data_IF_169436234275
#
_entry.id   IF_169436234275
#
_cell.length_a   1.000
_cell.length_b   1.000
_cell.length_c   1.000
_cell.angle_alpha   90.00
_cell.angle_beta   90.00
_cell.angle_gamma   90.00
#
_symmetry.space_group_name_H-M   'P 1'
#
loop_
_entity.id
_entity.type
_entity.pdbx_description
1 polymer ?
#
# COMPACT_ATOMS: atom_id res chain seq x y z
N UNK A 1 -58.01 -29.55 -52.83
CA UNK A 1 -58.37 -28.94 -51.86
C UNK A 1 -57.64 -28.97 -50.48
N UNK A 2 -56.64 -28.74 -50.51
CA UNK A 2 -55.70 -27.88 -49.50
C UNK A 2 -56.45 -27.17 -48.01
N UNK A 3 -55.59 -27.93 -47.51
CA UNK A 3 -55.31 -27.12 -45.89
C UNK A 3 -54.96 -27.97 -44.98
N UNK A 4 -54.08 -27.50 -44.05
CA UNK A 4 -52.86 -26.39 -44.42
C UNK A 4 -52.24 -27.19 -42.87
N UNK A 5 -50.83 -26.86 -42.36
CA UNK A 5 -49.71 -27.59 -41.35
C UNK A 5 -49.77 -26.63 -40.88
N UNK A 6 -49.69 -26.36 -39.59
CA UNK A 6 -49.79 -25.01 -38.54
C UNK A 6 -48.37 -25.99 -37.35
N UNK A 7 -47.06 -25.77 -37.79
CA UNK A 7 -46.27 -26.08 -36.70
C UNK A 7 -45.94 -25.17 -35.72
N UNK A 8 -46.27 -25.65 -34.35
CA UNK A 8 -45.87 -25.19 -32.94
C UNK A 8 -44.50 -24.35 -33.19
N UNK A 9 -44.15 -23.09 -32.90
CA UNK A 9 -43.01 -22.43 -33.17
C UNK A 9 -42.86 -21.84 -31.24
N UNK A 10 -41.92 -22.48 -30.85
CA UNK A 10 -41.24 -22.43 -29.12
C UNK A 10 -40.61 -21.45 -29.56
N UNK A 11 -40.86 -20.28 -28.84
CA UNK A 11 -40.25 -18.72 -28.73
C UNK A 11 -39.57 -19.29 -27.39
N UNK A 12 -38.13 -19.72 -27.90
CA UNK A 12 -37.22 -20.05 -26.21
C UNK A 12 -36.30 -18.37 -25.97
N UNK A 13 -37.35 -17.66 -25.16
CA UNK A 13 -36.57 -16.43 -24.96
C UNK A 13 -34.84 -16.80 -24.02
N UNK A 14 -34.05 -16.82 -24.83
CA UNK A 14 -32.73 -16.51 -24.05
C UNK A 14 -33.23 -15.01 -23.31
N UNK A 15 -33.36 -14.95 -22.21
CA UNK A 15 -32.83 -13.81 -21.22
C UNK A 15 -31.39 -13.72 -21.41
N UNK A 16 -30.69 -12.61 -21.84
CA UNK A 16 -29.50 -12.53 -21.84
C UNK A 16 -29.16 -12.33 -19.98
N UNK A 17 -28.94 -13.18 -19.15
CA UNK A 17 -28.78 -12.08 -17.64
C UNK A 17 -27.08 -11.42 -18.02
N UNK A 18 -26.78 -9.71 -18.42
CA UNK A 18 -25.75 -9.44 -18.35
C UNK A 18 -25.57 -9.61 -16.82
N UNK A 19 -24.37 -10.05 -16.66
CA UNK A 19 -23.83 -9.79 -15.16
C UNK A 19 -23.69 -8.82 -14.66
N UNK A 20 -24.74 -8.17 -13.71
CA UNK A 20 -24.14 -6.75 -13.28
C UNK A 20 -22.87 -6.49 -12.52
N UNK A 21 -22.45 -5.57 -13.12
CA UNK A 21 -21.42 -5.15 -13.04
C UNK A 21 -21.38 -4.98 -11.17
N UNK A 22 -20.80 -5.55 -10.32
CA UNK A 22 -20.83 -5.30 -9.18
C UNK A 22 -20.40 -3.27 -9.05
N UNK A 23 -21.32 -2.85 -8.60
CA UNK A 23 -21.54 -1.13 -8.75
C UNK A 23 -19.75 -1.24 -7.52
N UNK A 24 -19.16 -0.13 -8.31
CA UNK A 24 -17.98 0.45 -7.33
C UNK A 24 -18.42 0.37 -6.12
N UNK A 25 -17.95 -0.08 -4.75
CA UNK A 25 -18.29 0.14 -3.92
C UNK A 25 -17.82 1.98 -2.84
N UNK A 26 -18.83 2.56 -3.21
CA UNK A 26 -19.27 3.97 -3.09
C UNK A 26 -19.55 4.98 -1.77
N UNK A 27 -18.99 4.81 -0.63
CA UNK A 27 -19.51 5.13 0.49
C UNK A 27 -18.90 6.82 0.34
N UNK A 28 -20.02 7.70 1.41
CA UNK A 28 -20.08 8.90 1.59
C UNK A 28 -20.73 9.27 2.88
N UNK A 29 -19.50 9.08 3.55
CA UNK A 29 -20.03 9.41 5.53
C UNK A 29 -19.46 11.15 5.56
N UNK A 30 -20.41 11.99 4.51
CA UNK A 30 -20.17 13.09 4.66
C UNK A 30 -20.47 13.96 5.86
N UNK A 31 -20.12 15.17 6.28
CA UNK A 31 -20.51 15.83 7.39
C UNK A 31 -21.54 15.64 7.88
N UNK A 32 -22.24 16.63 7.00
CA UNK A 32 -23.76 16.43 6.97
C UNK A 32 -24.22 15.02 7.33
N UNK A 33 -24.12 13.89 7.37
CA UNK A 33 -24.52 12.53 7.00
C UNK A 33 -25.15 12.41 8.13
N UNK A 34 -26.09 11.51 8.39
CA UNK A 34 -27.09 11.47 9.80
C UNK A 34 -26.14 10.36 10.36
N UNK A 35 -25.68 9.13 9.33
CA UNK A 35 -24.56 8.09 9.36
C UNK A 35 -23.75 8.42 9.85
N UNK A 36 -23.22 9.79 9.85
CA UNK A 36 -21.67 9.96 10.20
C UNK A 36 -21.12 10.17 11.78
N UNK A 37 -20.82 8.75 12.14
CA UNK A 37 -21.09 8.51 13.77
C UNK A 37 -19.53 8.46 14.46
N UNK A 38 -18.65 8.24 12.75
CA UNK A 38 -16.83 8.74 13.28
C UNK A 38 -16.33 10.50 13.25
N UNK A 39 -17.26 11.02 13.04
CA UNK A 39 -16.85 12.52 12.95
C UNK A 39 -16.10 13.00 11.73
N UNK A 40 -16.37 12.61 10.59
CA UNK A 40 -16.16 13.00 9.68
C UNK A 40 -15.82 14.83 9.17
N UNK A 41 -14.76 15.68 9.05
CA UNK A 41 -15.08 16.69 9.09
C UNK A 41 -15.51 17.76 8.09
N UNK A 42 -15.69 16.89 7.04
CA UNK A 42 -15.39 17.40 5.62
C UNK A 42 -16.43 17.12 4.88
N UNK A 43 -17.55 18.47 4.26
CA UNK A 43 -18.79 17.64 3.23
C UNK A 43 -18.05 17.35 2.23
N UNK A 44 -18.45 16.54 1.56
CA UNK A 44 -18.51 16.04 0.04
C UNK A 44 -18.57 16.97 -0.60
N UNK A 45 -17.80 16.91 -1.60
CA UNK A 45 -17.60 18.13 -2.76
C UNK A 45 -18.06 17.11 -4.27
N UNK A 46 -19.36 17.72 -5.26
CA UNK A 46 -19.60 17.11 -5.99
C UNK A 46 -18.41 17.07 -6.87
N UNK A 47 -18.03 16.18 -8.23
CA UNK A 47 -16.73 16.41 -9.19
C UNK A 47 -16.73 15.11 -9.51
N UNK A 48 -15.71 15.06 -10.90
CA UNK A 48 -15.71 14.06 -12.26
C UNK A 48 -14.40 13.53 -11.83
N UNK A 49 -14.61 12.19 -12.12
CA UNK A 49 -12.55 11.43 -11.80
C UNK A 49 -12.15 12.23 -12.98
N UNK A 50 -10.53 12.64 -12.48
CA UNK A 50 -9.61 12.44 -13.96
C UNK A 50 -9.74 11.10 -14.52
N UNK A 51 -9.10 11.39 -16.04
CA UNK A 51 -9.30 10.43 -16.65
C UNK A 51 -7.82 9.75 -16.82
N UNK A 52 -7.53 8.15 -16.84
CA UNK A 52 -6.21 7.32 -16.83
C UNK A 52 -5.18 7.97 -17.21
N UNK A 53 -5.02 8.88 -18.07
CA UNK A 53 -3.99 9.85 -18.34
C UNK A 53 -3.79 11.13 -18.14
N UNK A 54 -4.46 11.38 -16.85
CA UNK A 54 -4.95 12.58 -16.18
C UNK A 54 -4.49 12.31 -15.10
N UNK A 55 -4.74 10.93 -14.16
CA UNK A 55 -4.28 10.14 -13.26
C UNK A 55 -2.66 10.04 -13.52
N UNK A 56 -2.13 9.57 -14.38
CA UNK A 56 -0.60 9.24 -14.39
C UNK A 56 0.03 10.57 -14.06
N UNK A 57 -0.64 11.63 -15.10
CA UNK A 57 0.07 13.38 -14.72
C UNK A 57 0.11 13.62 -13.45
N UNK A 58 -1.07 13.26 -12.69
CA UNK A 58 -1.25 13.76 -11.62
C UNK A 58 -0.07 12.76 -10.75
N UNK A 59 -0.03 11.79 -10.91
CA UNK A 59 1.09 10.75 -9.85
C UNK A 59 2.46 11.17 -10.30
N UNK A 60 2.59 11.47 -11.98
CA UNK A 60 4.34 11.56 -12.02
C UNK A 60 4.34 12.99 -11.46
N UNK A 61 3.53 13.98 -11.39
CA UNK A 61 3.84 15.46 -10.54
C UNK A 61 4.63 15.11 -9.11
N UNK A 62 3.04 14.21 -8.77
CA UNK A 62 3.13 14.16 -7.31
C UNK A 62 4.87 13.39 -6.86
N UNK A 63 4.92 12.56 -7.76
CA UNK A 63 6.09 11.92 -7.59
C UNK A 63 7.32 12.71 -7.57
N UNK A 64 7.51 13.72 -8.05
CA UNK A 64 8.22 15.02 -7.87
C UNK A 64 8.55 16.13 -7.03
N UNK A 65 7.51 15.05 -5.83
CA UNK A 65 8.01 16.15 -4.35
C UNK A 65 7.10 17.57 -4.35
N UNK A 66 7.59 17.81 -3.34
CA UNK A 66 6.78 19.78 -3.25
C UNK A 66 7.22 20.44 -4.12
N UNK A 67 8.47 20.57 -4.68
CA UNK A 67 8.83 21.66 -5.41
C UNK A 67 8.13 21.38 -7.18
N UNK A 68 7.53 20.30 -7.26
CA UNK A 68 7.02 19.96 -8.46
C UNK A 68 5.55 20.08 -8.06
N UNK A 69 4.91 19.92 -6.65
CA UNK A 69 3.66 20.76 -7.19
C UNK A 69 3.23 21.64 -6.75
N UNK A 70 4.11 22.14 -5.88
CA UNK A 70 3.84 24.09 -5.59
C UNK A 70 2.72 24.20 -4.80
N UNK A 71 1.53 24.79 -5.17
CA UNK A 71 0.05 24.98 -4.31
C UNK A 71 -0.44 23.98 -5.19
N UNK A 72 -0.24 22.93 -5.54
CA UNK A 72 -1.33 22.05 -5.80
C UNK A 72 -1.39 20.77 -4.56
N UNK A 73 -0.36 20.92 -3.73
CA UNK A 73 0.11 20.13 -2.94
C UNK A 73 0.11 20.81 -1.43
N UNK A 74 0.16 19.77 -0.36
CA UNK A 74 0.72 20.08 1.05
C UNK A 74 1.79 21.34 1.20
N UNK A 75 2.72 21.83 1.74
CA UNK A 75 3.72 23.14 2.11
C UNK A 75 4.75 21.61 2.17
N UNK A 76 5.87 22.23 1.32
CA UNK A 76 7.68 21.55 1.95
C UNK A 76 7.87 20.72 2.57
N UNK A 77 8.49 19.59 2.50
CA UNK A 77 9.02 18.56 3.40
C UNK A 77 10.37 18.40 2.23
N UNK A 78 11.45 17.68 3.56
CA UNK A 78 12.30 16.63 3.18
C UNK A 78 12.37 15.01 3.07
N UNK A 79 12.63 14.18 3.05
CA UNK A 79 13.08 12.93 3.50
C UNK A 79 14.18 12.26 3.90
N UNK A 80 14.28 11.54 5.18
CA UNK A 80 15.31 10.98 5.82
C UNK A 80 15.69 10.09 4.59
N UNK A 81 17.26 9.95 4.08
CA UNK A 81 17.81 8.72 3.39
C UNK A 81 19.04 8.37 4.15
N UNK A 82 19.31 7.28 3.62
CA UNK A 82 20.17 6.33 4.22
C UNK A 82 19.89 5.51 5.83
N UNK A 83 20.68 4.77 6.28
CA UNK A 83 20.19 4.14 7.53
C UNK A 83 21.68 3.73 8.36
N UNK A 84 22.37 4.61 8.43
CA UNK A 84 24.04 4.83 8.98
C UNK A 84 25.07 3.52 8.06
N UNK A 85 24.59 2.70 7.69
CA UNK A 85 25.49 1.86 6.79
C UNK A 85 24.42 0.91 5.58
N UNK A 86 25.08 1.57 4.22
CA UNK A 86 26.26 2.00 4.16
C UNK A 86 26.13 3.31 4.05
N UNK A 87 24.78 4.38 3.67
CA UNK A 87 25.16 5.44 3.84
C UNK A 87 24.74 5.95 5.25
N UNK A 88 25.29 7.38 5.57
CA UNK A 88 24.83 8.05 6.98
C UNK A 88 23.65 8.40 6.31
N UNK A 89 22.91 8.85 7.53
CA UNK A 89 21.33 9.76 7.02
C UNK A 89 21.78 11.01 7.08
N UNK A 90 20.43 11.30 5.57
CA UNK A 90 20.63 12.77 5.68
C UNK A 90 19.33 13.43 5.24
N UNK A 91 18.70 14.60 5.46
CA UNK A 91 17.31 15.31 4.78
C UNK A 91 17.52 14.92 3.62
N UNK A 92 16.89 14.63 2.55
CA UNK A 92 16.78 15.20 1.15
C UNK A 92 15.22 15.88 1.08
N UNK A 93 15.44 16.33 -0.04
CA UNK A 93 14.18 16.47 -1.03
C UNK A 93 13.23 15.46 -1.51
N UNK A 94 11.95 15.97 -1.04
CA UNK A 94 10.76 14.15 -1.08
C UNK A 94 10.80 14.36 -2.18
N UNK A 95 11.14 12.90 -2.56
CA UNK A 95 10.67 12.52 -4.03
C UNK A 95 10.15 11.25 -4.08
N UNK A 96 8.99 10.31 -4.75
CA UNK A 96 8.84 9.35 -4.23
C UNK A 96 8.16 8.64 -5.76
N UNK A 97 8.76 7.06 -5.33
CA UNK A 97 8.51 5.90 -6.87
C UNK A 97 7.08 6.54 -7.53
N UNK A 98 6.85 6.82 -8.24
CA UNK A 98 5.19 6.90 -8.63
C UNK A 98 4.72 5.65 -9.42
N UNK A 99 5.59 4.34 -8.93
CA UNK A 99 4.97 3.25 -9.33
C UNK A 99 4.06 2.72 -7.76
N UNK A 100 5.02 3.48 -6.95
CA UNK A 100 3.80 3.15 -5.51
C UNK A 100 3.03 3.98 -5.19
N UNK A 101 2.80 5.39 -5.71
CA UNK A 101 1.79 6.29 -5.23
C UNK A 101 0.96 5.92 -6.25
N UNK A 102 0.77 5.63 -7.39
CA UNK A 102 0.10 4.84 -8.53
C UNK A 102 -0.99 3.47 -8.13
N UNK A 103 0.26 2.50 -6.85
CA UNK A 103 -0.47 1.35 -6.73
C UNK A 103 -1.54 1.92 -5.11
N UNK A 104 -0.82 2.62 -4.80
CA UNK A 104 -1.79 3.56 -3.16
C UNK A 104 -2.81 3.43 -3.58
N UNK A 105 -2.75 4.54 -5.11
CA UNK A 105 -3.97 5.17 -5.42
C UNK A 105 -5.07 3.81 -5.33
N UNK A 106 -4.75 3.35 -6.28
CA UNK A 106 -5.38 2.11 -6.71
C UNK A 106 -5.32 0.93 -5.93
N UNK A 107 -4.90 0.79 -5.46
CA UNK A 107 -5.16 -0.33 -3.87
C UNK A 107 -6.31 0.52 -2.84
N UNK A 108 -6.12 1.80 -2.43
CA UNK A 108 -7.49 2.31 -2.01
C UNK A 108 -8.75 2.89 -2.24
N UNK A 109 -9.05 3.14 -3.63
CA UNK A 109 -10.21 3.78 -4.22
C UNK A 109 -10.45 3.62 -5.77
N UNK A 110 -9.62 2.62 -6.49
CA UNK A 110 -8.82 2.37 -8.05
C UNK A 110 -8.72 3.42 -8.55
N UNK A 111 -8.39 4.62 -8.20
CA UNK A 111 -8.28 5.83 -8.85
C UNK A 111 -9.31 6.61 -8.93
N UNK A 112 -10.35 6.57 -8.04
CA UNK A 112 -11.79 7.62 -7.76
C UNK A 112 -11.63 8.25 -6.34
N UNK A 113 -11.28 9.77 -6.97
CA UNK A 113 -11.89 10.51 -6.41
C UNK A 113 -13.40 10.92 -5.82
N UNK A 114 -14.02 10.91 -6.61
CA UNK A 114 -15.44 11.00 -6.84
C UNK A 114 -16.49 10.06 -7.79
N UNK A 115 -17.57 9.57 -6.68
CA UNK A 115 -18.19 7.91 -7.28
C UNK A 115 -19.67 8.66 -6.97
N UNK A 116 -20.79 8.24 -7.64
CA UNK A 116 -22.72 8.60 -7.53
C UNK A 116 -22.12 7.57 -5.46
N UNK A 117 -22.79 7.97 -4.42
CA UNK A 117 -22.68 6.86 -3.56
C UNK A 117 -23.50 6.12 -3.84
N UNK A 118 -23.05 5.19 -3.19
CA UNK A 118 -24.30 3.64 -3.12
C UNK A 118 -25.30 3.58 -1.15
N UNK A 119 -23.82 4.00 -0.49
CA UNK A 119 -24.20 4.53 1.21
C UNK A 119 -23.50 5.31 1.70
N UNK A 120 -24.28 5.87 2.87
CA UNK A 120 -25.03 5.29 3.90
C UNK A 120 -26.19 5.60 2.82
N UNK A 121 -27.34 5.45 3.42
CA UNK A 121 -28.76 5.34 3.11
C UNK A 121 -28.85 6.98 2.55
N UNK A 122 -28.82 7.63 3.83
CA UNK A 122 -29.65 9.13 3.20
C UNK A 122 -28.44 9.84 2.27
N UNK A 123 -27.66 8.82 1.49
CA UNK A 123 -26.26 9.28 0.81
C UNK A 123 -26.80 8.39 -0.58
N UNK A 124 -27.46 7.87 -0.49
CA UNK A 124 -27.39 6.86 -1.61
C UNK A 124 -28.20 7.16 -2.71
N UNK A 125 -28.04 7.10 -3.96
CA UNK A 125 -28.42 7.54 -5.31
C UNK A 125 -28.20 8.81 -5.64
N UNK A 126 -27.58 9.99 -4.37
CA UNK A 126 -26.96 10.92 -5.28
C UNK A 126 -26.14 11.28 -6.07
N UNK A 127 -26.04 12.21 -7.31
CA UNK A 127 -24.92 12.40 -7.75
C UNK A 127 -23.34 12.50 -7.47
N UNK A 128 -22.31 12.01 -8.20
CA UNK A 128 -21.24 11.76 -8.50
C UNK A 128 -20.85 13.18 -6.97
N UNK A 129 -19.89 12.68 -6.28
CA UNK A 129 -18.82 13.24 -5.21
C UNK A 129 -18.43 12.97 -4.33
N UNK A 130 -17.52 13.29 -3.48
CA UNK A 130 -15.99 12.61 -2.83
C UNK A 130 -16.34 11.33 -2.20
N UNK A 131 -15.57 10.73 -2.39
CA UNK A 131 -15.49 9.17 -1.64
C UNK A 131 -15.32 9.47 -0.32
N UNK A 132 -15.84 9.18 0.80
CA UNK A 132 -16.01 9.35 2.07
C UNK A 132 -16.34 8.05 2.80
N UNK A 133 -15.40 7.48 3.16
CA UNK A 133 -15.24 6.04 4.34
C UNK A 133 -15.58 6.25 5.47
N UNK A 134 -15.99 5.01 5.62
CA UNK A 134 -16.62 4.80 7.20
C UNK A 134 -15.97 5.61 8.50
N UNK A 135 -14.52 5.33 8.13
CA UNK A 135 -13.32 5.73 8.62
C UNK A 135 -12.80 7.19 8.61
N UNK A 136 -13.47 8.07 7.91
CA UNK A 136 -13.16 9.40 7.39
C UNK A 136 -12.30 9.03 6.51
N UNK A 137 -11.87 8.17 5.71
CA UNK A 137 -11.04 8.23 4.37
C UNK A 137 -11.51 9.21 3.39
N UNK A 138 -10.97 9.97 2.94
CA UNK A 138 -11.13 10.71 1.70
C UNK A 138 -10.21 10.29 0.61
N UNK A 139 -11.27 10.59 -0.94
CA UNK A 139 -10.79 10.77 -1.88
C UNK A 139 -9.69 9.37 -2.81
N UNK A 140 -9.12 9.84 -3.53
CA UNK A 140 -8.35 8.79 -4.39
C UNK A 140 -7.33 7.87 -3.97
N UNK A 141 -6.72 8.61 -2.77
CA UNK A 141 -5.82 8.01 -1.16
C UNK A 141 -6.28 7.98 -0.25
N UNK A 142 -7.35 7.55 -0.08
CA UNK A 142 -8.32 7.24 1.34
C UNK A 142 -7.69 7.78 2.73
N UNK A 143 -7.46 9.66 2.42
CA UNK A 143 -6.89 10.29 3.60
C UNK A 143 -7.61 10.46 4.56
N UNK A 144 -7.42 9.53 5.61
CA UNK A 144 -8.12 9.58 7.20
C UNK A 144 -7.68 10.51 8.50
N UNK A 145 -6.01 10.78 8.31
CA UNK A 145 -5.07 11.64 9.47
C UNK A 145 -5.58 12.79 9.27
N UNK A 146 -6.16 13.95 9.86
CA UNK A 146 -6.83 15.14 9.85
C UNK A 146 -7.86 15.55 9.21
N UNK A 147 -8.80 14.78 9.05
CA UNK A 147 -10.13 14.34 8.86
C UNK A 147 -11.17 14.41 9.44
N UNK A 148 -11.07 14.14 10.80
CA UNK A 148 -12.08 14.68 11.51
C UNK A 148 -12.43 15.33 12.16
N UNK A 149 -13.44 15.42 12.89
CA UNK A 149 -13.61 17.12 13.88
C UNK A 149 -13.10 17.05 14.89
N UNK A 150 -12.02 18.55 15.17
CA UNK A 150 -11.69 18.14 15.89
C UNK A 150 -9.99 18.07 15.52
N UNK A 151 -9.52 17.33 14.52
CA UNK A 151 -8.41 17.43 13.61
C UNK A 151 -7.77 18.63 13.61
N UNK A 152 -6.54 19.04 13.47
CA UNK A 152 -5.61 20.02 12.87
C UNK A 152 -4.51 19.61 12.36
N UNK A 153 -5.14 18.97 10.67
CA UNK A 153 -4.07 18.97 10.03
C UNK A 153 -3.19 20.41 9.83
N UNK A 154 -1.98 20.34 9.27
CA UNK A 154 -0.98 20.87 8.30
C UNK A 154 -1.16 21.54 6.93
N UNK A 155 -2.49 20.72 6.27
CA UNK A 155 -2.98 20.70 5.24
C UNK A 155 -4.10 21.05 5.31
N UNK A 156 -4.60 21.76 3.77
CA UNK A 156 -5.83 21.92 4.24
C UNK A 156 -7.44 20.90 3.46
N UNK A 157 -8.05 20.31 4.73
CA UNK A 157 -8.74 19.34 4.51
C UNK A 157 -10.33 19.41 3.46
N UNK A 158 -10.40 20.54 2.98
CA UNK A 158 -11.18 21.13 1.85
C UNK A 158 -11.13 20.41 0.57
N UNK A 159 -9.34 20.81 0.38
CA UNK A 159 -8.84 20.09 -0.89
C UNK A 159 -8.51 18.90 -1.14
N UNK A 160 -8.27 18.40 -0.08
CA UNK A 160 -8.39 16.84 0.41
C UNK A 160 -9.90 16.31 -0.53
N UNK A 161 -11.02 16.50 -0.20
CA UNK A 161 -12.29 16.21 -0.77
C UNK A 161 -12.39 16.44 -2.13
N UNK A 162 -11.70 17.37 -2.42
CA UNK A 162 -12.11 18.24 -3.82
C UNK A 162 -11.09 18.40 -5.19
N UNK A 163 -10.06 18.11 -4.50
CA UNK A 163 -8.95 18.26 -5.57
C UNK A 163 -8.00 16.92 -5.54
N UNK A 164 -8.55 16.23 -6.65
CA UNK A 164 -7.58 15.09 -6.30
C UNK A 164 -6.07 15.39 -6.60
N UNK A 165 -5.38 16.18 -7.21
CA UNK A 165 -4.44 16.21 -7.19
C UNK A 165 -3.38 16.75 -5.94
N UNK A 166 -4.30 17.64 -5.25
CA UNK A 166 -4.57 17.83 -3.41
C UNK A 166 -4.26 16.41 -2.81
N UNK A 167 -5.13 15.92 -3.35
CA UNK A 167 -5.43 14.37 -2.41
C UNK A 167 -4.22 13.77 -2.82
N UNK A 168 -4.03 13.15 -3.94
CA UNK A 168 -3.10 12.62 -4.10
C UNK A 168 -1.53 13.01 -3.52
N UNK A 169 -1.16 14.27 -3.51
CA UNK A 169 0.04 15.00 -2.90
C UNK A 169 -0.44 14.89 -1.46
N UNK A 170 -1.29 15.39 -0.60
CA UNK A 170 -1.54 14.76 0.93
C UNK A 170 -1.47 13.55 0.67
N UNK A 171 -1.87 12.46 -0.01
CA UNK A 171 -1.30 10.94 0.21
C UNK A 171 0.18 10.70 0.74
N UNK A 172 0.67 11.34 -0.77
CA UNK A 172 2.32 11.63 -0.63
C UNK A 172 2.83 12.10 1.01
N UNK A 173 2.35 13.40 1.26
CA UNK A 173 2.72 13.62 2.24
C UNK A 173 2.58 12.65 3.82
N UNK A 174 1.76 12.29 3.52
CA UNK A 174 1.44 10.97 4.63
C UNK A 174 2.59 9.98 4.51
N UNK A 175 2.36 9.52 3.35
CA UNK A 175 3.65 8.83 3.10
C UNK A 175 4.67 8.62 3.74
N UNK A 176 5.15 10.03 3.12
CA UNK A 176 6.98 10.56 4.11
C UNK A 176 6.78 10.48 5.26
N UNK A 177 5.64 10.89 6.19
CA UNK A 177 5.39 10.98 7.83
C UNK A 177 5.58 9.53 8.25
N UNK A 178 5.24 8.56 7.20
CA UNK A 178 5.28 7.19 7.59
C UNK A 178 6.60 6.63 7.86
N UNK A 179 7.15 6.87 6.13
CA UNK A 179 8.64 6.91 5.98
C UNK A 179 9.76 7.37 6.88
N UNK A 180 9.60 8.16 7.59
CA UNK A 180 10.01 8.93 9.24
C UNK A 180 9.68 8.30 9.98
N UNK A 181 8.55 7.43 10.25
CA UNK A 181 8.14 6.77 11.72
C UNK A 181 8.72 5.32 11.33
N UNK A 182 9.21 5.07 10.67
CA UNK A 182 9.30 3.40 10.51
C UNK A 182 10.90 2.80 10.75
N UNK A 183 11.12 1.68 10.60
CA UNK A 183 12.72 1.42 10.82
C UNK A 183 12.73 0.71 9.49
N UNK A 184 14.30 1.06 8.85
CA UNK A 184 14.67 1.16 7.46
C UNK A 184 14.37 -0.05 6.97
N UNK A 185 14.56 -0.04 5.62
CA UNK A 185 13.98 -1.32 4.51
C UNK A 185 15.60 -1.31 3.83
N UNK A 186 16.31 -1.76 3.17
CA UNK A 186 17.60 -1.54 2.80
C UNK A 186 18.48 -0.47 3.36
N UNK A 187 19.04 0.59 2.65
CA UNK A 187 19.75 1.90 2.80
C UNK A 187 18.46 2.83 2.44
N UNK A 188 17.22 2.92 3.27
CA UNK A 188 16.39 3.64 2.92
C UNK A 188 16.34 4.49 1.79
N UNK A 189 16.45 4.50 0.63
CA UNK A 189 16.30 4.80 -0.91
C UNK A 189 15.26 5.47 -1.18
N UNK A 190 14.79 6.69 -0.97
CA UNK A 190 13.78 7.20 -1.40
C UNK A 190 13.52 6.82 -3.07
N UNK A 191 13.84 6.57 -4.01
CA UNK A 191 14.07 6.55 -5.39
C UNK A 191 13.75 5.00 -5.65
N UNK A 192 14.22 3.93 -4.40
CA UNK A 192 14.16 2.34 -4.37
C UNK A 192 13.09 1.79 -4.18
N UNK A 193 11.84 1.59 -5.01
CA UNK A 193 10.77 1.04 -4.58
C UNK A 193 10.50 0.29 -3.45
N UNK A 194 11.48 -0.62 -2.99
CA UNK A 194 11.16 -1.95 -2.29
C UNK A 194 11.43 -1.31 -0.69
N UNK A 195 12.12 -0.21 -0.58
CA UNK A 195 12.69 0.59 0.74
C UNK A 195 11.36 0.90 1.22
N UNK A 196 9.98 1.11 0.45
CA UNK A 196 9.34 1.80 1.23
C UNK A 196 8.47 0.55 1.58
N UNK A 197 8.22 -0.76 1.62
CA UNK A 197 7.80 -1.25 2.71
C UNK A 197 7.39 -1.29 3.83
N UNK A 198 8.07 -0.68 4.44
CA UNK A 198 7.26 -0.74 6.05
C UNK A 198 7.14 0.19 6.17
N UNK A 199 7.03 1.57 5.14
CA UNK A 199 6.09 3.13 5.26
C UNK A 199 4.34 2.46 4.84
N UNK A 200 4.89 1.89 3.57
CA UNK A 200 3.66 1.12 3.34
C UNK A 200 2.63 -0.03 4.11
N UNK A 201 3.20 -0.57 5.16
CA UNK A 201 2.53 -0.89 6.14
C UNK A 201 2.00 0.01 7.29
N UNK A 202 3.00 1.23 7.58
CA UNK A 202 2.53 2.39 8.35
C UNK A 202 1.29 2.77 7.58
N UNK A 203 1.39 3.06 6.35
CA UNK A 203 -0.09 4.21 6.06
C UNK A 203 -1.52 3.44 5.49
N UNK A 204 -1.60 2.21 5.72
CA UNK A 204 -2.69 1.60 6.57
C UNK A 204 -2.70 1.24 8.15
N UNK A 205 -2.07 1.02 8.37
CA UNK A 205 -1.33 1.04 10.08
C UNK A 205 -0.16 0.16 10.82
N UNK A 206 0.30 -0.02 10.90
CA UNK A 206 1.62 -1.03 11.90
C UNK A 206 0.06 -1.70 13.29
N UNK A 207 -0.04 -2.64 12.38
CA UNK A 207 -0.76 -3.87 13.15
C UNK A 207 -0.54 -5.52 12.97
N UNK A 208 -0.50 -6.34 13.95
CA UNK A 208 -0.57 -7.46 13.53
C UNK A 208 -1.44 -8.27 12.89
N UNK A 209 -2.89 -7.65 12.32
CA UNK A 209 -3.07 -8.01 11.36
C UNK A 209 -2.95 -7.88 9.66
N UNK A 210 -2.33 -7.01 9.28
CA UNK A 210 -1.32 -6.59 8.50
C UNK A 210 0.13 -7.52 8.38
N UNK A 211 0.63 -8.18 9.38
CA UNK A 211 2.03 -8.50 9.50
C UNK A 211 1.44 -10.07 8.77
N UNK A 212 2.76 -9.83 7.20
CA UNK A 212 2.57 -10.81 6.59
C UNK A 212 2.80 -12.62 7.37
N UNK A 213 3.29 -12.78 8.47
CA UNK A 213 3.64 -13.87 9.33
C UNK A 213 2.00 -14.10 10.39
N UNK A 214 1.15 -13.40 10.07
CA UNK A 214 0.20 -13.31 10.75
C UNK A 214 -0.93 -14.70 9.84
N UNK A 215 -0.93 -16.10 10.92
CA UNK A 215 -1.58 -16.97 9.83
C UNK A 215 -2.75 -16.89 9.26
N UNK A 216 -3.71 -16.08 9.24
CA UNK A 216 -4.86 -15.48 8.66
C UNK A 216 -4.52 -15.75 7.36
N UNK A 217 -3.03 -14.99 6.62
CA UNK A 217 -2.82 -15.15 5.40
C UNK A 217 -2.27 -16.79 5.06
N UNK A 218 -2.35 -16.70 3.98
CA UNK A 218 -1.76 -18.00 3.39
C UNK A 218 -0.12 -18.29 3.15
N UNK A 219 -0.12 -19.42 3.97
CA UNK A 219 1.59 -19.49 4.15
C UNK A 219 2.55 -19.71 2.70
N UNK A 220 1.64 -20.02 1.62
CA UNK A 220 2.02 -20.55 0.12
C UNK A 220 1.39 -19.39 -0.60
N UNK A 221 0.94 -17.98 -0.36
CA UNK A 221 0.31 -17.24 -1.38
C UNK A 221 1.17 -16.55 -2.12
N UNK A 222 1.04 -16.40 -3.31
CA UNK A 222 2.03 -15.68 -4.38
C UNK A 222 1.63 -14.40 -4.38
N UNK A 223 2.18 -13.29 -5.11
CA UNK A 223 1.53 -11.97 -5.56
C UNK A 223 0.11 -12.02 -5.48
N UNK A 224 -0.03 -10.48 -4.58
CA UNK A 224 -1.53 -10.28 -4.73
C UNK A 224 -1.79 -9.74 -6.14
N UNK A 225 -2.99 -10.78 -6.65
CA UNK A 225 -3.75 -10.73 -7.66
C UNK A 225 -4.96 -10.08 -7.33
N UNK A 226 -5.15 -9.01 -7.83
CA UNK A 226 -6.49 -8.18 -7.42
C UNK A 226 -8.04 -8.79 -8.43
N UNK A 227 -7.68 -9.41 -9.51
CA UNK A 227 -8.54 -10.54 -10.05
C UNK A 227 -8.99 -11.06 -9.71
N UNK A 228 -8.19 -12.07 -8.74
CA UNK A 228 -8.59 -13.31 -7.80
C UNK A 228 -9.05 -13.08 -6.59
N UNK A 229 -8.35 -11.84 -6.24
CA UNK A 229 -8.35 -11.40 -4.45
C UNK A 229 -7.43 -12.08 -3.53
N UNK A 230 -8.10 -12.63 -2.91
CA UNK A 230 -7.61 -13.27 -1.41
C UNK A 230 -7.32 -12.61 0.02
N UNK A 231 -6.64 -13.33 0.73
CA UNK A 231 -5.92 -12.61 2.27
C UNK A 231 -4.66 -12.42 1.89
N UNK A 232 -4.60 -11.16 2.00
CA UNK A 232 -3.16 -10.25 1.86
C UNK A 232 -2.74 -9.10 2.95
N UNK A 233 -1.65 -8.88 3.22
CA UNK A 233 -1.43 -8.08 4.29
C UNK A 233 -1.59 -6.52 3.31
N UNK A 234 -1.55 -5.28 3.58
CA UNK A 234 -1.89 -4.01 2.60
C UNK A 234 -0.67 -3.93 1.98
N UNK A 235 0.66 -3.83 2.41
CA UNK A 235 1.83 -3.75 1.71
C UNK A 235 1.76 -4.68 0.65
N UNK A 236 1.70 -5.91 0.85
CA UNK A 236 1.84 -7.09 -0.23
C UNK A 236 0.74 -6.88 -1.08
N UNK A 237 -0.43 -6.31 -1.11
CA UNK A 237 -1.98 -5.64 -2.11
C UNK A 237 -0.95 -4.47 -3.27
N UNK A 238 -0.49 -3.56 -2.05
CA UNK A 238 0.00 -2.66 -3.22
C UNK A 238 1.00 -2.82 -3.91
N UNK A 239 2.19 -3.71 -3.70
CA UNK A 239 3.02 -4.33 -4.56
C UNK A 239 2.60 -5.12 -5.38
N UNK A 240 1.46 -5.86 -5.18
CA UNK A 240 0.52 -7.11 -6.13
C UNK A 240 0.13 -5.77 -7.22
N UNK A 241 -0.22 -4.80 -6.72
CA UNK A 241 -0.98 -3.56 -7.45
C UNK A 241 0.14 -3.39 -8.41
N UNK A 242 1.29 -3.30 -8.49
CA UNK A 242 2.37 -2.58 -9.96
C UNK A 242 2.79 -3.70 -10.34
N UNK A 243 2.13 -5.39 -10.04
CA UNK A 243 2.38 -6.27 -11.27
C UNK A 243 0.94 -6.59 -11.52
N UNK A 244 0.26 -6.16 -11.20
CA UNK A 244 -1.31 -6.31 -12.10
C UNK A 244 -1.59 -4.60 -12.25
N UNK A 245 -1.48 -4.34 -12.96
CA UNK A 245 -1.85 -2.28 -13.27
C UNK A 245 -2.90 -2.55 -13.89
N UNK A 246 -3.47 -3.13 -14.68
CA UNK A 246 -5.12 -3.27 -15.42
C UNK A 246 -4.37 -2.51 -17.00
N UNK A 247 -3.39 -2.38 -17.30
CA UNK A 247 -2.71 -1.82 -18.48
C UNK A 247 -3.14 -0.16 -18.07
N UNK A 248 -2.55 0.32 -16.92
CA UNK A 248 -3.00 1.70 -16.52
C UNK A 248 -1.60 2.19 -16.35
N UNK A 249 -0.42 1.58 -16.16
CA UNK A 249 0.52 1.82 -16.32
C UNK A 249 1.69 0.84 -16.50
N UNK A 250 2.90 0.71 -16.50
CA UNK A 250 3.94 -0.13 -16.84
C UNK A 250 4.16 -0.58 -15.41
N UNK A 251 3.96 -2.02 -16.17
CA UNK A 251 4.22 -3.32 -15.05
C UNK A 251 5.53 -3.29 -14.13
N UNK A 252 5.93 -3.60 -12.71
CA UNK A 252 7.05 -3.82 -12.32
C UNK A 252 7.10 -4.98 -11.58
N UNK A 253 7.66 -5.96 -11.69
CA UNK A 253 7.85 -7.06 -11.00
C UNK A 253 8.78 -6.71 -9.66
N UNK A 254 7.91 -6.58 -8.60
CA UNK A 254 8.95 -5.93 -7.15
C UNK A 254 9.30 -7.07 -6.48
N UNK A 255 10.09 -6.90 -5.69
CA UNK A 255 11.16 -7.73 -4.78
C UNK A 255 10.29 -7.72 -3.39
N UNK A 256 10.50 -8.77 -2.77
CA UNK A 256 9.53 -9.13 -0.93
C UNK A 256 10.73 -9.19 -0.16
N UNK A 257 10.49 -9.00 0.97
CA UNK A 257 11.16 -8.90 2.22
C UNK A 257 10.97 -10.40 2.43
N UNK A 258 11.90 -11.10 2.92
CA UNK A 258 12.02 -12.38 3.00
C UNK A 258 11.43 -12.93 5.30
N UNK A 259 10.21 -13.41 4.61
CA UNK A 259 9.18 -13.80 5.83
C UNK A 259 9.94 -13.57 7.48
N UNK A 260 10.95 -14.57 6.96
CA UNK A 260 12.09 -14.57 8.18
C UNK A 260 12.45 -13.65 8.97
N UNK A 261 12.52 -12.16 8.37
CA UNK A 261 13.45 -11.46 8.93
C UNK A 261 12.45 -10.25 9.65
N UNK A 262 11.08 -10.40 8.75
CA UNK A 262 9.59 -9.60 9.39
C UNK A 262 9.61 -9.74 10.50
N UNK A 263 9.34 -10.98 11.34
CA UNK A 263 8.89 -11.17 12.64
C UNK A 263 7.60 -11.49 12.77
N UNK A 264 7.35 -11.44 14.04
CA UNK A 264 5.69 -11.43 14.47
C UNK A 264 5.00 -10.32 14.98
N UNK A 265 5.74 -9.30 15.29
CA UNK A 265 5.54 -8.38 15.60
C UNK A 265 4.33 -7.30 14.89
N UNK A 266 3.72 -6.21 15.65
CA UNK A 266 2.78 -5.42 14.77
C UNK A 266 3.40 -4.51 13.77
N UNK A 267 4.52 -4.24 13.96
CA UNK A 267 5.88 -3.61 13.32
C UNK A 267 7.16 -4.17 12.70
N UNK A 268 7.50 -4.30 11.85
CA UNK A 268 8.63 -4.55 11.31
C UNK A 268 10.24 -4.11 12.07
N UNK A 269 11.13 -5.01 12.26
CA UNK A 269 12.85 -4.43 12.73
C UNK A 269 12.92 -3.59 11.36
N UNK A 270 14.25 -3.16 11.36
CA UNK A 270 14.97 -2.89 10.36
C UNK A 270 15.07 -4.41 9.28
N UNK A 271 15.00 -4.07 8.22
CA UNK A 271 14.74 -5.23 6.92
C UNK A 271 16.16 -4.71 6.02
N UNK A 272 16.57 -6.42 5.46
CA UNK A 272 17.27 -6.27 4.49
C UNK A 272 16.92 -5.50 3.15
N UNK A 273 17.89 -5.27 2.11
CA UNK A 273 17.14 -4.94 0.97
C UNK A 273 16.13 -6.48 0.58
N UNK A 274 14.97 -5.87 -0.23
CA UNK A 274 14.20 -6.84 -0.36
C UNK A 274 14.80 -8.02 -1.83
N UNK A 275 14.31 -9.25 -1.63
CA UNK A 275 14.79 -10.09 -2.62
C UNK A 275 14.07 -11.31 -3.41
N UNK A 276 13.18 -11.34 -2.60
CA UNK A 276 12.03 -12.69 -2.65
C UNK A 276 11.35 -12.40 -4.09
N UNK A 277 10.85 -13.06 -5.18
CA UNK A 277 10.18 -13.21 -6.01
C UNK A 277 8.77 -13.16 -5.88
N UNK A 278 8.76 -13.31 -4.88
CA UNK A 278 7.16 -13.34 -4.18
C UNK A 278 7.12 -13.40 -2.54
N UNK A 279 5.77 -13.10 -2.18
CA UNK A 279 6.21 -12.83 -0.52
C UNK A 279 6.12 -14.02 0.33
N UNK A 280 6.39 -15.46 -0.45
CA UNK A 280 6.37 -16.50 0.45
C UNK A 280 7.57 -17.07 -0.41
N UNK A 281 8.16 -16.99 -1.40
CA UNK A 281 9.23 -17.43 -2.31
C UNK A 281 10.62 -16.45 -2.50
N UNK A 282 11.56 -16.67 -1.72
CA UNK A 282 12.74 -16.21 -1.69
C UNK A 282 14.02 -17.37 -2.26
N UNK A 283 13.24 -18.09 -2.44
CA UNK A 283 14.19 -20.05 -3.22
C UNK A 283 14.90 -18.86 -5.20
N UNK A 284 13.88 -18.22 -5.84
CA UNK A 284 13.52 -17.14 -6.77
C UNK A 284 13.86 -16.26 -6.44
N UNK A 285 14.64 -14.75 -6.66
CA UNK A 285 15.19 -13.61 -6.56
C UNK A 285 14.89 -12.47 -7.56
N UNK A 286 14.34 -11.08 -6.83
CA UNK A 286 14.37 -10.75 -8.10
C UNK A 286 15.13 -9.17 -7.47
N UNK A 287 15.44 -8.28 -8.66
CA UNK A 287 16.67 -7.09 -8.37
C UNK A 287 15.49 -6.41 -7.39
N UNK A 288 16.47 -4.99 -6.80
CA UNK A 288 15.33 -3.43 -6.63
C UNK A 288 14.99 -3.18 -7.51
N UNK A 289 14.31 -2.34 -7.61
CA UNK A 289 13.34 -1.42 -8.47
C UNK A 289 13.90 0.59 -8.60
N UNK A 290 14.70 1.23 -9.13
CA UNK A 290 15.10 2.34 -9.28
C UNK A 290 13.63 2.79 -9.59
N UNK A 291 13.02 3.73 -9.10
CA UNK A 291 11.38 4.73 -9.93
C UNK A 291 11.57 5.00 -11.29
N UNK A 292 11.34 4.96 -12.48
CA UNK A 292 11.25 4.94 -13.84
C UNK A 292 10.93 6.68 -14.28
N UNK A 293 9.68 7.22 -13.39
CA UNK A 293 8.96 8.78 -13.58
C UNK A 293 9.82 9.60 -13.31
N UNK A 294 10.94 10.02 -13.09
CA UNK A 294 11.84 10.80 -12.77
C UNK A 294 12.56 11.70 -13.84
N UNK A 295 11.75 11.41 -15.26
CA UNK A 295 12.21 11.91 -16.19
C UNK A 295 11.88 12.42 -16.79
N UNK A 296 11.55 13.89 -16.98
CA UNK A 296 10.70 14.55 -17.87
C UNK A 296 11.55 15.10 -19.02
N UNK A 297 10.94 14.24 -19.99
CA UNK A 297 11.79 14.53 -21.27
C UNK A 297 11.62 12.98 -22.41
N UNK A 298 10.75 12.56 -22.76
CA UNK A 298 10.79 11.29 -23.41
C UNK A 298 9.02 11.00 -23.98
N UNK A 299 9.03 11.64 -25.22
CA UNK A 299 8.19 11.21 -26.22
C UNK A 299 8.01 9.15 -26.12
N UNK A 300 6.66 8.82 -26.24
CA UNK A 300 6.89 7.07 -25.84
C UNK A 300 7.31 6.29 -27.12
N UNK A 301 8.81 6.13 -27.08
CA UNK A 301 9.26 5.82 -28.22
C UNK A 301 10.38 4.34 -27.43
N UNK A 302 9.73 3.04 -27.84
CA UNK A 302 10.45 2.05 -27.40
C UNK A 302 12.03 1.88 -27.62
N UNK A 303 12.13 1.14 -26.48
CA UNK A 303 14.16 0.96 -26.41
C UNK A 303 14.31 -0.18 -25.04
N UNK A 304 13.96 -1.47 -25.28
CA UNK A 304 14.75 -2.39 -25.06
C UNK A 304 16.08 -2.72 -24.08
N UNK A 305 16.38 -2.69 -23.22
CA UNK A 305 17.71 -3.86 -22.84
C UNK A 305 18.38 -3.42 -22.61
N UNK A 306 18.89 -3.26 -20.85
CA UNK A 306 19.76 -2.56 -20.70
C UNK A 306 20.50 -3.54 -19.43
N UNK A 307 20.58 -5.23 -19.76
CA UNK A 307 21.40 -5.88 -18.45
C UNK A 307 23.26 -5.38 -17.64
N UNK A 308 23.15 -5.60 -16.86
CA UNK A 308 24.15 -5.39 -15.89
C UNK A 308 25.72 -5.98 -16.88
N UNK A 309 26.79 -5.07 -16.40
CA UNK A 309 27.84 -5.05 -16.93
C UNK A 309 29.15 -5.67 -15.22
N UNK A 310 29.53 -6.70 -14.54
CA UNK A 310 30.23 -6.54 -14.06
C UNK A 310 31.99 -6.56 -14.87
N UNK A 311 32.93 -6.17 -14.21
CA UNK A 311 34.25 -6.76 -14.36
C UNK A 311 35.08 -6.51 -15.86
N UNK A 312 36.16 -5.76 -16.44
CA UNK A 312 36.46 -5.94 -16.97
C UNK A 312 38.22 -5.52 -16.60
N UNK A 313 38.73 -7.42 -16.53
CA UNK A 313 40.72 -7.31 -16.35
C UNK A 313 40.82 -6.86 -17.77
N UNK A 314 42.08 -6.48 -17.86
CA UNK A 314 43.26 -6.84 -18.32
C UNK A 314 43.60 -6.29 -19.85
N UNK A 315 44.43 -5.80 -19.67
CA UNK A 315 45.93 -5.89 -20.80
C UNK A 315 45.87 -5.24 -22.43
N UNK A 316 46.73 -3.84 -22.18
CA UNK A 316 47.39 -4.18 -23.42
C UNK A 316 48.23 -2.66 -23.25
N UNK A 317 49.47 -2.32 -22.67
CA UNK A 317 50.64 -2.81 -23.74
C UNK A 317 51.61 -1.56 -24.08
N UNK A 318 51.83 -0.95 -23.26
CA UNK A 318 52.69 0.40 -23.37
C UNK A 318 54.42 0.19 -22.95
N UNK A 319 55.35 0.13 -24.24
CA UNK A 319 56.22 0.39 -24.72
C UNK A 319 57.25 1.70 -24.04
N UNK A 320 58.53 1.38 -23.64
CA UNK A 320 59.54 2.02 -24.04
C UNK A 320 59.72 3.12 -22.84
N UNK A 321 60.99 3.12 -22.08
CA UNK A 321 61.24 3.89 -21.17
C UNK A 321 63.05 3.45 -20.79
N UNK A 322 64.09 3.75 -21.15
CA UNK A 322 65.65 3.20 -20.86
C UNK A 322 65.77 4.05 -19.08
N UNK A 323 66.63 3.16 -18.45
CA UNK A 323 67.77 3.68 -17.96
C UNK A 323 67.73 3.94 -16.51
N UNK A 324 68.47 3.31 -15.50
CA UNK A 324 68.18 3.49 -13.94
C UNK A 324 69.04 2.22 -13.01
N UNK A 325 70.40 2.66 -12.83
CA UNK A 325 71.21 1.66 -12.52
C UNK A 325 71.37 1.75 -10.41
N UNK A 326 71.90 0.97 -9.90
CA UNK A 326 72.40 0.63 -8.84
C UNK A 326 71.58 0.70 -7.64
N UNK A 327 71.58 -0.38 -6.78
CA UNK A 327 71.54 -0.45 -4.85
C UNK A 327 71.08 -1.59 -4.88
N UNK A 328 72.49 -2.11 -3.99
CA UNK A 328 71.86 -3.42 -2.78
C UNK A 328 71.48 -3.12 -2.01
N UNK A 329 71.14 -4.41 -1.09
CA UNK A 329 71.13 -4.63 -0.05
C UNK A 329 69.99 -3.94 1.26
N UNK A 330 69.43 -4.85 2.25
CA UNK A 330 68.55 -4.20 3.45
C UNK A 330 67.62 -5.44 3.91
N UNK A 331 67.95 -6.52 4.78
CA UNK A 331 67.40 -7.29 5.69
C UNK A 331 67.07 -6.31 6.81
N UNK A 332 65.62 -6.59 7.69
CA UNK A 332 65.82 -6.92 9.12
C UNK A 332 64.68 -5.61 9.64
N UNK A 333 63.52 -5.84 10.24
CA UNK A 333 63.08 -4.77 11.19
C UNK A 333 62.44 -5.54 11.91
N UNK A 334 61.86 -5.83 12.66
CA UNK A 334 60.84 -6.32 13.64
C UNK A 334 60.81 -5.94 14.80
N UNK A 335 59.72 -5.43 15.24
CA UNK A 335 59.68 -5.54 17.15
C UNK A 335 59.18 -3.92 17.50
N UNK A 336 57.98 -4.27 18.16
CA UNK A 336 57.75 -2.13 18.52
C UNK A 336 55.78 -2.64 19.63
N UNK A 337 56.09 -3.34 20.43
CA UNK A 337 55.05 -3.21 21.46
C UNK A 337 55.44 -1.92 22.61
N UNK A 338 53.42 -1.46 22.92
CA UNK A 338 53.75 -0.83 24.16
C UNK A 338 53.69 0.34 24.98
N UNK A 339 52.43 0.72 24.93
CA UNK A 339 52.08 2.24 25.93
C UNK A 339 50.31 2.43 26.28
N UNK A 340 50.39 1.66 27.20
CA UNK A 340 49.46 2.26 28.68
C UNK A 340 49.70 3.20 29.40
N UNK A 341 49.05 4.16 29.75
CA UNK A 341 48.90 4.65 30.45
C UNK A 341 48.53 6.63 30.84
N UNK A 342 47.54 6.88 31.72
CA UNK A 342 47.74 8.44 32.12
C UNK A 342 45.77 8.15 32.39
N UNK A 343 46.24 7.87 34.04
CA UNK A 343 44.68 8.79 34.90
C UNK A 343 45.15 10.26 35.36
N UNK A 344 43.75 10.80 35.90
CA UNK A 344 43.93 11.37 36.90
C UNK A 344 43.63 12.97 36.93
N UNK A 345 42.47 13.75 36.83
CA UNK A 345 42.79 14.90 37.29
C UNK A 345 41.54 15.93 38.02
N UNK A 346 41.05 15.75 38.85
CA UNK A 346 39.40 16.59 39.07
C UNK A 346 39.63 18.20 39.59
N UNK A 347 38.18 18.83 39.75
CA UNK A 347 37.68 19.83 40.43
C UNK A 347 37.99 21.15 39.57
N UNK A 348 37.57 21.85 39.49
CA UNK A 348 37.45 23.12 40.15
C UNK A 348 36.52 24.36 39.76
N UNK A 349 35.36 24.37 40.79
CA UNK A 349 33.92 25.50 40.20
C UNK A 349 34.38 26.89 40.50
N UNK A 350 33.09 27.22 40.21
CA UNK A 350 32.47 28.55 40.35
C UNK A 350 32.68 29.95 39.87
N UNK A 351 31.59 30.63 39.15
CA UNK A 351 31.72 32.18 39.39
C UNK A 351 31.59 33.10 38.39
N UNK A 352 29.69 32.85 38.13
CA UNK A 352 28.93 34.02 38.18
C UNK A 352 28.56 34.95 37.24
N UNK A 353 27.44 35.13 36.78
CA UNK A 353 27.00 36.24 35.82
C UNK A 353 26.19 36.23 35.02
N UNK A 354 24.95 36.59 35.98
CA UNK A 354 23.50 36.59 35.52
C UNK A 354 22.98 37.76 34.55
N UNK A 355 21.96 37.42 33.67
CA UNK A 355 20.86 38.39 33.39
C UNK A 355 19.84 37.33 32.67
N UNK A 356 19.02 37.18 33.33
CA UNK A 356 17.28 37.25 32.85
C UNK A 356 16.69 37.23 31.19
N UNK A 357 16.10 36.41 30.59
CA UNK A 357 14.40 36.02 31.18
C UNK A 357 14.09 36.26 30.02
N UNK A 358 12.79 35.27 29.37
CA UNK A 358 12.19 34.24 29.50
C UNK A 358 12.08 33.45 28.55
N UNK A 359 11.15 31.82 28.97
CA UNK A 359 10.32 31.39 29.27
C UNK A 359 9.29 31.00 27.68
N UNK A 360 8.69 30.09 27.55
CA UNK A 360 9.32 28.50 27.72
C UNK A 360 9.10 27.45 26.66
N UNK A 361 9.63 26.07 26.75
CA UNK A 361 9.99 25.13 27.34
C UNK A 361 8.57 24.20 27.06
N UNK A 362 9.35 22.81 26.49
CA UNK A 362 9.73 21.45 27.15
C UNK A 362 8.64 20.55 27.16
N UNK A 363 8.44 19.59 27.06
CA UNK A 363 9.23 18.36 26.34
C UNK A 363 9.30 17.70 27.63
N UNK A 364 8.94 16.51 27.52
CA UNK A 364 9.14 15.21 29.19
C UNK A 364 8.94 13.99 28.41
N UNK A 365 10.55 13.72 28.72
CA UNK A 365 10.46 11.84 28.55
C UNK A 365 10.05 11.18 29.62
N UNK A 366 9.73 10.11 29.81
CA UNK A 366 8.88 9.09 30.25
C UNK A 366 8.79 8.46 31.59
N UNK A 367 7.48 8.51 32.38
CA UNK A 367 7.60 7.85 33.27
C UNK A 367 6.77 6.68 33.26
N UNK A 368 7.36 5.87 33.91
CA UNK A 368 6.42 3.81 34.19
C UNK A 368 5.02 4.41 35.19
N UNK A 369 4.19 3.75 34.95
CA UNK A 369 3.27 3.56 35.93
C UNK A 369 2.13 2.61 35.35
N UNK A 370 1.99 1.66 35.96
CA UNK A 370 0.55 1.50 35.95
C UNK A 370 -0.26 0.38 35.34
N UNK A 371 -0.32 -0.80 35.63
CA UNK A 371 -0.74 -1.61 35.09
C UNK A 371 -2.35 -1.84 35.45
N UNK A 372 -3.72 -1.26 34.63
CA UNK A 372 -4.60 -1.73 34.73
C UNK A 372 -5.18 -2.48 33.47
N UNK A 373 -5.23 -3.82 33.80
CA UNK A 373 -6.10 -4.82 33.01
C UNK A 373 -8.08 -4.33 33.14
N UNK A 374 -8.42 -3.49 31.99
CA UNK A 374 -9.63 -3.54 31.74
C UNK A 374 -9.75 -3.72 30.32
N UNK A 375 -9.90 -5.38 30.18
CA UNK A 375 -10.38 -5.87 29.02
C UNK A 375 -11.97 -5.74 28.77
N UNK A 376 -11.61 -4.86 28.20
CA UNK A 376 -13.07 -4.54 26.89
C UNK A 376 -12.80 -4.51 25.45
N UNK A 377 -12.96 -6.06 25.42
CA UNK A 377 -12.82 -7.26 24.32
C UNK A 377 -13.58 -6.14 23.39
N UNK A 378 -13.78 -5.27 22.74
CA UNK A 378 -14.49 -4.58 21.52
C UNK A 378 -14.14 -5.87 20.40
N UNK A 379 -14.88 -6.86 19.82
CA UNK A 379 -15.32 -7.31 18.98
C UNK A 379 -15.03 -6.51 17.44
N UNK A 380 -14.14 -6.14 17.07
CA UNK A 380 -14.09 -6.16 15.91
C UNK A 380 -14.58 -7.00 15.07
N UNK A 381 -15.88 -6.83 14.53
CA UNK A 381 -16.76 -7.66 13.68
C UNK A 381 -16.27 -7.36 11.92
N UNK A 382 -15.65 -8.28 11.70
CA UNK A 382 -15.34 -8.51 10.36
C UNK A 382 -16.27 -7.48 9.23
N UNK A 383 -16.71 -6.44 8.99
CA UNK A 383 -17.67 -5.82 8.25
C UNK A 383 -16.75 -4.64 7.73
N UNK A 384 -16.28 -4.97 6.18
CA UNK A 384 -16.29 -3.06 5.36
C UNK A 384 -14.82 -3.23 4.91
N UNK A 385 -13.78 -3.89 5.02
CA UNK A 385 -12.56 -2.96 3.79
C UNK A 385 -12.99 -2.66 2.68
N UNK A 386 -12.82 -1.41 2.39
CA UNK A 386 -12.98 -0.57 1.08
C UNK A 386 -11.77 -1.04 0.10
N UNK A 387 -12.51 -2.58 -1.09
CA UNK A 387 -11.59 -2.70 -1.85
C UNK A 387 -12.59 -2.37 -2.81
N UNK A 388 -12.31 -0.99 -3.86
CA UNK A 388 -12.52 -0.90 -5.04
C UNK A 388 -12.13 -1.70 -6.24
N UNK A 389 -12.57 -2.76 -6.55
CA UNK A 389 -12.50 -4.11 -7.53
C UNK A 389 -12.85 -3.20 -8.73
N UNK A 390 -12.39 -2.97 -9.67
CA UNK A 390 -12.27 -2.47 -10.88
C UNK A 390 -13.38 -3.43 -11.65
N UNK A 391 -14.10 -3.16 -12.92
CA UNK A 391 -14.88 -3.94 -13.81
C UNK A 391 -14.12 -4.55 -14.77
N UNK A 392 -13.37 -5.64 -14.75
CA UNK A 392 -13.00 -6.08 -16.26
C UNK A 392 -12.04 -6.69 -15.23
N UNK A 393 -11.79 -8.37 -15.77
CA UNK A 393 -12.18 -9.11 -17.21
C UNK A 393 -12.21 -10.45 -16.24
N UNK A 394 -13.37 -11.33 -17.14
CA UNK A 394 -13.58 -12.26 -16.71
C UNK A 394 -12.85 -13.39 -16.73
N UNK A 395 -13.04 -14.31 -15.82
CA UNK A 395 -12.66 -15.85 -16.13
C UNK A 395 -13.86 -16.92 -14.93
N UNK A 396 -14.45 -17.25 -15.32
CA UNK A 396 -15.26 -18.33 -14.62
C UNK A 396 -14.89 -18.90 -13.59
N UNK A 397 -15.23 -18.74 -12.45
CA UNK A 397 -14.81 -19.26 -11.62
C UNK A 397 -15.67 -21.06 -11.14
N UNK A 398 -15.27 -21.98 -12.26
CA UNK A 398 -15.59 -23.15 -11.46
C UNK A 398 -16.48 -24.20 -10.51
N UNK A 399 -17.58 -23.86 -10.89
CA UNK A 399 -18.27 -24.72 -10.02
C UNK A 399 -18.01 -26.24 -9.79
N UNK A 400 -17.06 -26.74 -8.60
CA UNK A 400 -16.61 -27.59 -8.14
C UNK A 400 -17.91 -28.29 -7.67
N UNK A 401 -18.71 -29.34 -8.19
CA UNK A 401 -19.34 -30.32 -7.69
C UNK A 401 -19.45 -31.17 -6.07
N UNK A 402 -20.19 -30.49 -5.54
CA UNK A 402 -20.48 -31.70 -4.00
C UNK A 402 -22.57 -32.20 -4.59
N UNK A 403 -22.43 -33.25 -5.59
CA UNK A 403 -24.07 -34.01 -5.57
C UNK A 403 -23.19 -35.54 -5.70
N UNK A 404 -23.16 -36.02 -4.65
CA UNK A 404 -23.11 -37.64 -4.39
C UNK A 404 -23.86 -37.62 -3.43
N UNK A 405 -25.30 -38.10 -3.66
CA UNK A 405 -25.98 -39.58 -3.54
C UNK A 405 -27.20 -39.36 -3.99
N UNK A 406 -27.91 -40.45 -4.49
CA UNK A 406 -29.27 -41.03 -4.56
C UNK A 406 -30.37 -41.25 -5.71
N UNK A 407 -29.40 -41.69 -6.71
CA UNK A 407 -31.29 -42.56 -7.68
C UNK A 407 -31.28 -43.77 -6.62
N UNK A 408 -33.46 -43.69 -6.36
CA UNK A 408 -33.74 -44.04 -5.90
C UNK A 408 -35.25 -44.81 -5.81
N UNK A 409 -36.03 -44.93 -7.06
CA UNK A 409 -37.32 -45.83 -7.48
C UNK A 409 -38.44 -45.11 -6.37
N UNK A 410 -39.83 -44.14 -7.48
CA UNK A 410 -40.52 -44.14 -7.11
C UNK A 410 -40.99 -45.53 -7.09
N UNK A 411 -41.98 -46.01 -5.82
CA UNK A 411 -43.32 -47.19 -5.81
C UNK A 411 -43.76 -47.61 -4.87
N UNK A 412 -44.98 -47.47 -4.72
CA UNK A 412 -45.54 -47.87 -3.90
C UNK A 412 -46.75 -47.27 -2.90
N UNK A 413 -47.31 -47.17 -2.60
CA UNK A 413 -48.87 -47.13 -1.73
C UNK A 413 -49.33 -46.55 -0.69
N UNK A 414 -49.89 -45.52 -0.55
CA UNK A 414 -51.08 -45.70 0.65
C UNK A 414 -52.23 -45.44 0.11
N UNK A 415 -52.88 -46.81 0.33
CA UNK A 415 -54.17 -46.95 0.60
C UNK A 415 -54.71 -46.92 2.47
N UNK A 416 -55.57 -45.74 2.29
CA UNK A 416 -55.66 -45.68 3.73
C UNK A 416 -57.67 -45.40 3.77
N UNK A 417 -58.03 -46.32 4.74
CA UNK A 417 -58.94 -46.96 5.00
C UNK A 417 -60.59 -45.73 4.98
N UNK A 418 -61.79 -46.07 4.66
CA UNK A 418 -62.96 -45.67 4.89
C UNK A 418 -63.14 -45.86 6.28
N UNK A 419 -63.86 -45.18 7.05
CA UNK A 419 -64.50 -45.75 8.29
C UNK A 419 -65.70 -46.30 8.09
N UNK A 420 -65.82 -47.49 8.67
CA UNK A 420 -67.35 -47.89 8.84
C UNK A 420 -67.70 -47.81 10.85
N UNK A 421 -68.97 -47.63 10.88
CA UNK A 421 -70.20 -47.61 11.88
C UNK A 421 -71.65 -47.70 11.87
N UNK A 422 -71.52 -48.88 12.38
CA UNK A 422 -72.73 -49.84 11.94
C UNK A 422 -74.06 -49.42 13.60
N UNK A 423 -75.21 -48.88 13.09
CA UNK A 423 -76.44 -49.69 13.64
C UNK A 423 -77.69 -49.03 13.69
N UNK A 424 -78.82 -49.30 12.79
CA UNK A 424 -80.44 -50.10 13.98
C UNK A 424 -80.56 -48.42 14.31
N UNK A 425 -81.90 -48.15 13.82
CA UNK A 425 -83.30 -48.91 13.29
C UNK A 425 -83.35 -48.61 12.24
#
# INVERSE_FOLDING_TARGET
MSRCLLSAATICAAVLFAPAARAAYCPCYTASSAYNDRGCAIDAVPGTNPSIAAWNAIFDRVSRGPAAWGEAGPAPFNLRQGCDVPEAPREVPATFPCELLKAIGMQESGWQQFCAPDRPMDQAGVSSRTIISFDCGYGAAQITSGMRNGDSPDFDPRRVAADPAYNAATGAHILAMKWKATRCVGDRQPSVIEHWYSALWAYNGLSYVNNPNNPNHDAGRGVYDPAIGGAAPYQERVLGRMEHTGERWERTEVAYPALGEIGANSAPAALADPRCASPTDCTRTRPLHVTRCADEGGETGGGAGGAGGAGGSGGAGGSGGAGGSGGAGGRGGAGGTGGEGGAGGTKGDAGNGAVTAGQGGAGASPGDDGNDDETTSTTVGVYGRCTCDAPGSGAAAGAASWLALGAGALAAALRRRLPGRRRAD
#
